data_IF_810664838511
#
_entry.id   IF_810664838511
#
_cell.length_a   1.000
_cell.length_b   1.000
_cell.length_c   1.000
_cell.angle_alpha   90.00
_cell.angle_beta   90.00
_cell.angle_gamma   90.00
#
_symmetry.space_group_name_H-M   'P 1'
#
loop_
_entity.id
_entity.type
_entity.pdbx_description
1 polymer ?
#
# COMPACT_ATOMS: atom_id res chain seq x y z
N UNK A 1 -4.10 -2.27 -19.03
CA UNK A 1 -5.17 -2.49 -18.32
C UNK A 1 -5.01 -3.04 -17.08
N UNK A 2 -6.00 -2.25 -16.23
CA UNK A 2 -5.85 -2.37 -14.95
C UNK A 2 -7.07 -3.51 -14.85
N UNK A 3 -6.86 -4.84 -14.11
CA UNK A 3 -7.13 -5.26 -13.67
C UNK A 3 -8.24 -5.31 -12.12
N UNK A 4 -9.43 -4.91 -12.90
CA UNK A 4 -10.78 -4.40 -12.23
C UNK A 4 -11.30 -6.11 -11.58
N UNK A 5 -10.52 -6.30 -10.70
CA UNK A 5 -10.79 -7.78 -9.61
C UNK A 5 -11.64 -7.38 -8.44
N UNK A 6 -12.86 -8.05 -8.94
CA UNK A 6 -13.73 -7.52 -7.69
C UNK A 6 -13.80 -7.72 -6.37
N UNK A 7 -12.76 -8.87 -6.10
CA UNK A 7 -12.61 -9.60 -4.81
C UNK A 7 -12.77 -9.00 -3.61
N UNK A 8 -11.83 -7.49 -3.80
CA UNK A 8 -11.55 -6.81 -2.56
C UNK A 8 -12.94 -6.22 -2.35
N UNK A 9 -13.74 -6.03 -3.26
CA UNK A 9 -15.15 -5.61 -2.64
C UNK A 9 -16.14 -6.02 -1.70
N UNK A 10 -15.54 -5.45 -0.05
CA UNK A 10 -16.53 -5.83 0.53
C UNK A 10 -17.69 -4.89 0.56
N UNK A 11 -19.12 -5.63 0.92
CA UNK A 11 -20.25 -5.26 0.98
C UNK A 11 -20.48 -4.73 2.52
N UNK A 12 -21.14 -3.51 2.18
CA UNK A 12 -21.36 -2.27 3.56
C UNK A 12 -21.96 -2.87 4.40
N UNK A 13 -21.44 -3.20 6.28
CA UNK A 13 -22.39 -2.89 7.44
C UNK A 13 -22.16 -1.35 7.42
N UNK A 14 -22.84 -0.13 7.65
CA UNK A 14 -22.99 0.87 8.13
C UNK A 14 -23.22 1.27 9.37
N UNK A 15 -22.02 1.26 10.03
CA UNK A 15 -22.00 2.49 11.44
C UNK A 15 -20.90 2.65 11.62
N UNK A 16 -20.91 4.34 11.59
CA UNK A 16 -20.04 5.54 11.85
C UNK A 16 -18.35 4.85 11.31
N UNK A 17 -18.30 5.37 10.06
CA UNK A 17 -16.51 5.13 9.31
C UNK A 17 -15.54 6.35 10.57
N UNK A 18 -15.70 5.89 11.31
CA UNK A 18 -14.60 6.65 11.98
C UNK A 18 -13.61 6.10 13.11
N UNK A 19 -13.34 4.69 12.53
CA UNK A 19 -12.28 3.16 13.33
C UNK A 19 -11.48 2.44 11.97
N UNK A 20 -11.68 2.96 10.92
CA UNK A 20 -10.61 2.21 9.90
C UNK A 20 -9.50 2.93 10.10
N UNK A 21 -8.30 2.38 10.34
CA UNK A 21 -7.54 3.06 10.82
C UNK A 21 -6.27 3.65 8.93
N UNK A 22 -6.02 4.66 8.98
CA UNK A 22 -5.49 4.93 7.68
C UNK A 22 -3.82 4.58 7.83
N UNK A 23 -3.57 3.39 6.95
CA UNK A 23 -1.87 2.98 6.81
C UNK A 23 -1.41 3.47 5.39
N UNK A 24 0.04 4.29 5.96
CA UNK A 24 0.73 4.81 4.74
C UNK A 24 1.92 3.38 4.32
N UNK A 25 1.39 3.17 3.19
CA UNK A 25 2.27 2.27 2.04
C UNK A 25 3.25 2.61 1.76
N UNK A 26 4.02 1.88 2.20
CA UNK A 26 5.75 2.55 1.76
C UNK A 26 6.32 0.74 1.08
N UNK A 27 6.45 1.06 -0.11
CA UNK A 27 7.27 -0.01 -0.73
C UNK A 27 8.21 0.43 -1.98
N UNK A 28 9.23 -0.64 -2.37
CA UNK A 28 10.27 -0.25 -3.46
C UNK A 28 9.58 0.09 -4.77
N UNK A 29 10.29 1.75 -5.50
CA UNK A 29 9.67 2.58 -6.55
C UNK A 29 10.76 2.23 -7.18
N UNK A 30 12.02 2.95 -7.00
CA UNK A 30 13.16 2.95 -8.19
C UNK A 30 13.61 1.45 -8.54
N UNK A 31 14.37 1.30 -9.90
CA UNK A 31 14.65 -0.31 -10.33
C UNK A 31 13.17 -0.64 -11.61
N UNK A 32 12.87 -1.63 -11.71
CA UNK A 32 11.83 -1.76 -12.14
C UNK A 32 10.49 -0.94 -12.07
N UNK A 33 10.26 0.02 -11.86
CA UNK A 33 9.24 1.14 -11.95
C UNK A 33 7.94 -0.16 -11.76
N UNK A 34 7.76 -0.61 -13.49
CA UNK A 34 6.54 -0.87 -13.81
C UNK A 34 6.51 -2.28 -12.95
N UNK A 35 7.36 -3.16 -12.39
CA UNK A 35 6.82 -3.71 -11.55
C UNK A 35 6.56 -3.49 -10.03
N UNK A 36 7.50 -2.59 -9.88
CA UNK A 36 7.37 -1.79 -8.06
C UNK A 36 6.26 -1.13 -8.25
N UNK A 37 5.35 -0.37 -9.31
CA UNK A 37 3.89 0.15 -9.13
C UNK A 37 2.89 -1.21 -9.27
N UNK A 38 3.17 -2.36 -9.62
CA UNK A 38 2.24 -3.43 -9.78
C UNK A 38 2.41 -4.17 -8.28
N UNK A 39 3.14 -4.10 -7.10
CA UNK A 39 3.35 -4.29 -6.37
C UNK A 39 2.53 -3.31 -4.87
N UNK A 40 3.30 -2.24 -4.92
CA UNK A 40 2.68 -0.89 -4.44
C UNK A 40 0.63 -1.13 -4.39
N UNK A 41 0.26 -1.69 -5.66
CA UNK A 41 -1.29 -1.61 -5.34
C UNK A 41 -1.43 -3.45 -4.96
N UNK A 42 -0.82 -4.23 -4.98
CA UNK A 42 -0.75 -5.76 -4.44
C UNK A 42 -1.10 -5.10 -2.52
N UNK A 43 -0.11 -4.57 -2.52
CA UNK A 43 0.44 -3.61 -0.63
C UNK A 43 -0.80 -3.11 -0.02
N UNK A 44 -1.74 -2.12 -1.07
CA UNK A 44 -3.00 -1.59 -1.10
C UNK A 44 -3.83 -1.98 -1.08
N UNK A 45 -4.29 -3.04 -1.63
CA UNK A 45 -5.03 -4.61 -1.78
C UNK A 45 -5.17 -5.56 -0.51
N UNK A 46 -3.81 -5.41 -0.28
CA UNK A 46 -3.57 -6.26 1.14
C UNK A 46 -4.01 -5.43 1.91
N UNK A 47 -3.95 -4.22 2.30
CA UNK A 47 -4.48 -3.13 3.53
C UNK A 47 -6.09 -3.24 3.35
N UNK A 48 -6.55 -3.12 2.55
CA UNK A 48 -7.97 -3.10 2.54
C UNK A 48 -8.62 -4.04 2.53
N UNK A 49 -8.10 -5.46 2.26
CA UNK A 49 -8.65 -6.97 2.85
C UNK A 49 -8.55 -6.65 4.75
N UNK A 50 -7.25 -5.82 5.26
CA UNK A 50 -7.20 -5.93 6.43
C UNK A 50 -8.34 -4.80 7.36
N UNK A 51 -8.99 -4.55 6.72
CA UNK A 51 -10.05 -3.13 6.96
C UNK A 51 -9.33 -2.34 6.96
N UNK A 52 -8.14 -1.57 6.74
CA UNK A 52 -7.28 -0.46 6.55
C UNK A 52 -7.26 0.61 5.39
N UNK A 53 -7.56 1.88 5.79
CA UNK A 53 -7.97 2.50 4.23
C UNK A 53 -5.90 2.93 4.10
N UNK A 54 -5.54 2.49 2.66
CA UNK A 54 -4.24 2.68 2.30
C UNK A 54 -4.28 4.11 1.76
N UNK A 55 -3.26 4.54 2.20
CA UNK A 55 -2.49 5.62 1.14
C UNK A 55 -0.76 5.83 0.81
N UNK A 56 -0.80 5.27 -0.57
CA UNK A 56 0.05 5.03 -1.04
C UNK A 56 0.92 6.27 -1.97
N UNK A 57 1.59 7.34 -1.52
CA UNK A 57 2.05 8.11 -2.48
C UNK A 57 2.85 8.58 -3.39
N UNK A 58 3.61 7.50 -3.67
CA UNK A 58 4.42 7.13 -5.07
C UNK A 58 3.76 6.05 -5.67
N UNK A 59 1.78 6.18 -5.60
CA UNK A 59 1.24 5.38 -6.58
C UNK A 59 0.22 7.01 -7.24
N UNK A 60 0.08 8.03 -6.24
CA UNK A 60 -0.65 9.22 -6.67
C UNK A 60 0.43 10.06 -7.30
N UNK A 61 1.37 10.82 -6.08
CA UNK A 61 2.35 12.02 -6.74
C UNK A 61 3.37 11.73 -7.65
N UNK A 62 3.97 10.57 -8.14
CA UNK A 62 4.53 10.37 -9.42
C UNK A 62 3.61 10.36 -10.77
N UNK A 63 2.57 10.49 -10.29
CA UNK A 63 1.72 10.84 -11.54
C UNK A 63 1.81 12.20 -11.95
N UNK A 64 1.63 12.69 -11.36
CA UNK A 64 1.86 14.73 -11.24
C UNK A 64 3.35 15.36 -11.18
N UNK A 65 4.18 14.77 -10.71
CA UNK A 65 5.89 15.00 -10.19
C UNK A 65 6.43 13.94 -10.99
N UNK A 66 7.66 14.74 -11.67
CA UNK A 66 8.69 13.89 -11.81
C UNK A 66 9.76 13.59 -11.23
N UNK A 67 9.67 12.20 -10.50
CA UNK A 67 11.40 11.78 -9.42
C UNK A 67 12.74 11.89 -10.01
N UNK A 68 12.66 12.35 -11.19
CA UNK A 68 14.16 12.16 -12.37
C UNK A 68 14.63 14.07 -12.11
N UNK A 69 13.62 14.92 -11.76
CA UNK A 69 13.73 16.31 -11.59
C UNK A 69 14.10 16.22 -9.56
N UNK A 70 15.08 16.57 -9.06
CA UNK A 70 15.49 16.99 -7.58
C UNK A 70 14.70 17.74 -6.76
N UNK A 71 13.65 18.90 -7.70
CA UNK A 71 12.80 19.88 -6.65
C UNK A 71 11.28 19.23 -6.96
N UNK A 72 10.71 18.74 -8.15
CA UNK A 72 9.34 17.75 -7.73
C UNK A 72 9.62 16.96 -6.71
N UNK A 73 10.64 15.84 -7.22
CA UNK A 73 11.24 14.58 -5.98
C UNK A 73 11.62 15.16 -4.85
N UNK A 74 11.46 16.34 -4.17
CA UNK A 74 11.68 16.38 -3.13
C UNK A 74 10.56 17.45 -2.66
N UNK A 75 9.88 17.38 -3.53
CA UNK A 75 8.05 18.33 -3.10
C UNK A 75 7.29 16.69 -2.77
N UNK A 76 7.43 16.06 -3.80
CA UNK A 76 6.65 14.86 -3.57
C UNK A 76 7.06 13.70 -2.41
N UNK A 77 8.43 13.72 -1.63
CA UNK A 77 8.79 13.09 -0.13
C UNK A 77 8.03 14.46 0.97
N UNK A 78 7.94 15.78 0.34
CA UNK A 78 7.40 16.70 1.96
C UNK A 78 5.73 16.20 1.13
N UNK A 79 5.02 15.94 0.15
CA UNK A 79 3.86 15.77 0.66
C UNK A 79 3.65 14.50 1.00
N UNK A 80 4.47 13.64 0.86
CA UNK A 80 4.13 12.08 1.46
C UNK A 80 4.54 11.99 3.22
N UNK A 81 5.62 12.65 3.19
CA UNK A 81 5.77 13.11 4.91
C UNK A 81 4.42 13.62 5.58
N UNK A 82 3.32 14.54 4.72
CA UNK A 82 2.58 15.39 5.08
C UNK A 82 1.19 14.62 5.15
N UNK A 83 1.13 13.27 4.73
CA UNK A 83 0.22 12.67 4.33
C UNK A 83 0.81 12.00 5.77
N UNK A 84 1.88 11.09 5.80
CA UNK A 84 2.06 10.04 6.88
C UNK A 84 1.85 10.78 8.04
N UNK A 85 1.79 12.16 8.70
CA UNK A 85 1.14 12.54 9.77
C UNK A 85 0.02 12.53 10.04
N UNK A 86 -1.02 12.26 8.94
CA UNK A 86 -2.22 12.10 9.53
C UNK A 86 -2.69 10.52 9.18
N UNK A 87 -1.35 9.50 8.89
CA UNK A 87 -1.59 7.98 9.32
C UNK A 87 -1.63 7.28 10.83
N UNK A 88 -2.54 6.57 10.69
CA UNK A 88 -2.69 5.81 11.74
C UNK A 88 -1.18 4.79 12.27
N UNK A 89 -0.56 4.26 11.22
CA UNK A 89 0.20 3.21 10.81
C UNK A 89 0.71 3.24 9.54
N UNK A 90 2.50 3.05 9.97
CA UNK A 90 3.34 2.79 8.55
C UNK A 90 3.66 1.53 8.48
N UNK A 91 2.95 1.10 7.07
CA UNK A 91 3.36 0.03 6.25
C UNK A 91 4.61 -0.23 5.68
N UNK A 92 5.78 -0.79 6.01
CA UNK A 92 6.75 -1.66 5.18
C UNK A 92 6.42 -2.62 4.09
N UNK A 93 5.96 -2.49 3.20
CA UNK A 93 5.94 -3.91 2.20
C UNK A 93 6.76 -3.93 1.14
N UNK A 94 7.31 -5.76 1.50
CA UNK A 94 8.43 -5.90 0.89
C UNK A 94 9.54 -6.69 1.21
N UNK A 95 10.24 -7.33 1.02
CA UNK A 95 11.58 -8.01 1.76
C UNK A 95 12.89 -7.31 1.60
N UNK A 96 12.59 -6.07 1.33
CA UNK A 96 13.75 -4.70 1.14
C UNK A 96 13.06 -3.82 1.46
N UNK A 97 14.20 -2.85 2.11
CA UNK A 97 13.70 -1.32 2.44
C UNK A 97 14.98 -0.78 1.33
N UNK A 98 14.24 0.21 0.43
CA UNK A 98 14.76 1.01 -0.27
C UNK A 98 15.03 2.29 0.60
N UNK A 99 15.82 2.99 0.19
CA UNK A 99 15.91 4.97 0.60
C UNK A 99 15.04 5.26 1.05
N UNK A 100 14.02 5.35 -0.04
CA UNK A 100 12.81 6.24 0.06
C UNK A 100 11.84 5.10 1.17
N UNK A 101 11.64 4.34 1.43
CA UNK A 101 11.16 3.42 2.74
C UNK A 101 11.78 3.51 4.01
N UNK A 102 13.23 4.12 4.10
CA UNK A 102 14.24 4.06 5.26
C UNK A 102 13.94 5.39 5.47
N UNK A 103 13.55 6.66 4.71
CA UNK A 103 13.07 8.02 5.04
C UNK A 103 11.95 7.83 5.85
N UNK A 104 11.18 7.38 5.07
CA UNK A 104 9.26 7.22 5.39
C UNK A 104 9.68 6.46 6.75
N UNK A 105 10.17 5.37 7.27
CA UNK A 105 10.45 4.22 8.65
C UNK A 105 11.40 5.68 9.62
N UNK A 106 12.07 6.36 9.17
CA UNK A 106 12.83 7.36 10.31
C UNK A 106 11.76 8.49 10.75
N UNK A 107 11.17 8.49 9.82
CA UNK A 107 10.15 9.92 9.72
C UNK A 107 8.93 9.49 10.79
N UNK A 108 8.54 8.09 10.61
CA UNK A 108 7.49 7.84 11.45
C UNK A 108 7.91 7.32 12.71
N UNK A 109 8.83 6.60 12.72
CA UNK A 109 9.96 6.57 14.15
C UNK A 109 9.57 7.87 15.13
N UNK A 110 9.95 9.44 14.59
CA UNK A 110 10.51 10.25 14.74
C UNK A 110 8.91 11.01 15.16
N UNK A 111 8.19 10.64 14.24
CA UNK A 111 6.44 10.95 14.76
C UNK A 111 5.95 9.64 16.11
N UNK A 112 6.58 8.82 16.47
CA UNK A 112 5.45 7.82 17.42
C UNK A 112 4.57 7.09 16.58
N UNK A 113 4.55 6.94 15.27
CA UNK A 113 3.57 6.30 14.24
C UNK A 113 4.28 4.87 14.64
N UNK A 114 3.46 4.09 14.52
CA UNK A 114 3.74 2.39 14.54
C UNK A 114 3.72 1.96 13.34
N UNK A 115 5.23 0.78 13.35
CA UNK A 115 5.59 0.64 11.93
C UNK A 115 5.07 -0.70 11.96
N UNK A 116 4.95 -1.22 10.75
CA UNK A 116 4.38 -2.32 10.84
C UNK A 116 5.09 -3.38 9.69
N UNK A 117 5.93 -4.16 9.64
CA UNK A 117 6.40 -4.64 8.08
C UNK A 117 5.28 -6.42 7.56
N UNK A 118 5.55 -5.55 6.35
CA UNK A 118 4.35 -6.76 5.64
C UNK A 118 5.66 -7.60 4.50
N UNK A 119 5.30 -8.85 4.67
CA UNK A 119 6.50 -9.06 3.61
C UNK A 119 5.95 -9.35 2.51
N UNK A 120 6.56 -9.89 1.21
CA UNK A 120 5.94 -10.09 -0.35
C UNK A 120 5.43 -11.60 -0.24
N UNK A 121 5.78 -12.53 0.63
CA UNK A 121 4.75 -13.60 0.48
C UNK A 121 3.38 -13.31 1.33
N UNK A 122 3.23 -12.85 2.45
CA UNK A 122 2.16 -12.24 2.93
C UNK A 122 1.05 -11.48 2.06
N UNK A 123 1.88 -10.49 1.02
CA UNK A 123 0.95 -9.84 0.15
C UNK A 123 0.60 -10.37 -1.29
N UNK A 124 0.97 -11.34 -1.06
CA UNK A 124 1.11 -12.59 -2.53
C UNK A 124 -0.05 -13.52 -2.22
N UNK A 125 -0.08 -13.95 -1.04
CA UNK A 125 -0.45 -15.31 -0.52
C UNK A 125 -1.75 -14.97 -0.65
N UNK A 126 -2.39 -13.82 -0.17
CA UNK A 126 -4.09 -13.02 -0.95
C UNK A 126 -4.22 -13.99 -2.39
N UNK A 127 -3.54 -13.19 -3.51
CA UNK A 127 -3.68 -14.01 -4.77
C UNK A 127 -4.53 -15.62 -4.80
N UNK A 128 -3.71 -16.61 -4.06
CA UNK A 128 -4.13 -17.42 -4.04
C UNK A 128 -5.18 -17.91 -3.07
N UNK A 129 -6.70 -17.31 -2.43
CA UNK A 129 -7.55 -17.76 -2.46
C UNK A 129 -9.03 -17.43 -4.21
N UNK A 130 -8.64 -18.20 -4.79
CA UNK A 130 -9.89 -18.88 -5.66
C UNK A 130 -11.11 -19.28 -4.75
N UNK A 131 -12.17 -18.41 -4.66
CA UNK A 131 -13.06 -19.61 -3.92
C UNK A 131 -13.25 -20.50 -4.19
N UNK A 132 -13.60 -21.35 -3.14
CA UNK A 132 -13.52 -22.55 -2.70
C UNK A 132 -14.15 -23.16 -4.14
N UNK A 133 -13.27 -24.33 -4.50
CA UNK A 133 -14.27 -25.17 -5.44
C UNK A 133 -15.25 -26.77 -4.41
N UNK A 134 -15.93 -25.64 -4.71
CA UNK A 134 -17.63 -26.37 -3.84
C UNK A 134 -18.14 -26.52 -5.15
N UNK A 135 -18.02 -27.56 -5.53
CA UNK A 135 -19.51 -28.49 -6.67
C UNK A 135 -19.31 -28.23 -7.63
N UNK A 136 -18.81 -29.48 -8.38
CA UNK A 136 -19.58 -30.04 -9.52
C UNK A 136 -18.74 -31.83 -9.36
N UNK A 137 -19.35 -32.40 -8.54
CA UNK A 137 -19.95 -33.98 -9.09
C UNK A 137 -20.94 -34.22 -10.18
N UNK A 138 -19.45 -34.33 -11.16
CA UNK A 138 -21.13 -34.91 -12.23
C UNK A 138 -21.36 -36.15 -12.04
N UNK A 139 -22.40 -36.53 -11.81
CA UNK A 139 -23.05 -37.91 -12.62
C UNK A 139 -23.61 -38.04 -13.30
#
# INVERSE_FOLDING_TARGET
MVVNDPSYRHQPQRETDTQAKVVYIASPLSGDVKRNLQFARQACRYAISEEMTPFCPHLLYTQMLDDSDPEERQLGIDLGNRMLRLCDELWLCGDRISPGMAGEKEMAERLGIPVRSVSTEEIQSMELSPTEGMGMSMG
#
